data_IF_906797290923
#
_entry.id   IF_906797290923
#
_cell.length_a   1.000
_cell.length_b   1.000
_cell.length_c   1.000
_cell.angle_alpha   90.00
_cell.angle_beta   90.00
_cell.angle_gamma   90.00
#
_symmetry.space_group_name_H-M   'P 1'
#
loop_
_entity.id
_entity.type
_entity.pdbx_description
1 polymer ?
#
# COMPACT_ATOMS: atom_id res chain seq x y z
N UNK A 1 -3.36 4.23 15.16
CA UNK A 1 -4.51 3.62 14.30
C UNK A 1 -6.03 4.09 14.47
N UNK A 2 -7.02 4.85 13.65
CA UNK A 2 -8.27 4.88 14.01
C UNK A 2 -9.17 3.80 14.18
N UNK A 3 -10.66 3.83 14.34
CA UNK A 3 -11.38 3.15 15.10
C UNK A 3 -12.11 1.88 13.45
N UNK A 4 -11.55 2.60 12.48
CA UNK A 4 -11.52 1.61 11.28
C UNK A 4 -10.44 0.52 10.81
N UNK A 5 -8.91 0.74 11.72
CA UNK A 5 -8.24 -0.09 11.51
C UNK A 5 -7.27 0.63 10.66
N UNK A 6 -7.35 1.80 10.26
CA UNK A 6 -6.51 2.67 9.30
C UNK A 6 -5.34 3.94 10.13
N UNK A 7 -4.29 3.52 9.02
CA UNK A 7 -3.23 4.69 9.74
C UNK A 7 -3.11 5.97 9.49
N UNK A 8 -3.09 6.63 9.76
CA UNK A 8 -2.39 8.10 9.30
C UNK A 8 -1.38 8.39 8.75
N UNK A 9 -1.21 8.15 7.74
CA UNK A 9 -0.19 8.40 6.71
C UNK A 9 -0.20 9.26 5.92
N UNK A 10 0.88 9.82 5.19
CA UNK A 10 1.24 10.53 4.11
C UNK A 10 1.59 9.84 2.82
N UNK A 11 1.47 8.60 1.62
CA UNK A 11 1.68 8.58 0.79
C UNK A 11 3.47 8.66 0.43
N UNK A 12 3.36 10.18 0.51
CA UNK A 12 4.81 10.60 -0.07
C UNK A 12 5.88 10.51 1.43
N UNK A 13 5.49 9.87 2.45
CA UNK A 13 6.37 9.57 3.65
C UNK A 13 6.94 8.28 3.60
N UNK A 14 5.49 7.65 3.51
CA UNK A 14 5.99 5.75 3.31
C UNK A 14 7.32 5.93 1.58
N UNK A 15 6.76 6.17 0.97
CA UNK A 15 7.34 5.88 -0.15
C UNK A 15 9.00 6.51 -0.02
N UNK A 16 9.34 7.72 -0.09
CA UNK A 16 10.61 8.53 0.18
C UNK A 16 11.76 7.63 1.67
N UNK A 17 10.67 6.77 2.74
CA UNK A 17 11.31 5.81 3.31
C UNK A 17 11.57 4.48 2.75
N UNK A 18 10.80 4.22 1.68
CA UNK A 18 10.79 2.35 1.56
C UNK A 18 11.68 2.70 0.35
N UNK A 19 11.88 3.39 -0.78
CA UNK A 19 12.20 3.57 -2.09
C UNK A 19 12.66 4.83 -2.02
N UNK A 20 13.80 5.33 -1.19
CA UNK A 20 14.32 6.69 -1.80
C UNK A 20 15.07 7.37 -2.66
N UNK A 21 15.89 6.27 -3.40
CA UNK A 21 16.74 6.55 -4.40
C UNK A 21 15.88 6.52 -5.76
N UNK A 22 14.65 6.16 -5.74
CA UNK A 22 13.33 5.98 -7.22
C UNK A 22 12.46 6.55 -6.82
N UNK A 23 11.65 6.84 -5.92
CA UNK A 23 10.56 7.55 -5.04
C UNK A 23 11.01 9.19 -6.10
N UNK A 24 9.97 9.31 -6.85
CA UNK A 24 10.02 11.06 -7.26
C UNK A 24 8.46 11.56 -7.80
N UNK A 25 7.94 12.74 -7.51
CA UNK A 25 7.04 13.74 -7.83
C UNK A 25 7.71 14.45 -8.78
N UNK A 26 8.78 14.76 -8.98
CA UNK A 26 8.92 16.30 -9.99
C UNK A 26 8.06 15.99 -11.61
N UNK A 27 8.03 14.80 -11.87
CA UNK A 27 7.25 14.86 -13.41
C UNK A 27 5.74 14.47 -13.19
N UNK A 28 5.17 14.52 -11.56
CA UNK A 28 4.19 13.92 -11.22
C UNK A 28 3.79 12.24 -11.02
N UNK A 29 2.81 11.89 -11.31
CA UNK A 29 2.76 10.22 -9.92
C UNK A 29 1.63 10.52 -9.48
N UNK A 30 1.25 9.01 -9.34
CA UNK A 30 0.08 8.61 -8.20
C UNK A 30 0.41 7.25 -7.19
N UNK A 31 -0.53 7.68 -6.51
CA UNK A 31 -0.42 6.30 -5.32
C UNK A 31 -1.84 5.62 -5.46
N UNK A 32 -1.95 4.30 -5.14
CA UNK A 32 -3.61 4.01 -5.75
C UNK A 32 -3.64 2.83 -4.67
N UNK A 33 -4.65 2.57 -3.78
CA UNK A 33 -5.55 1.53 -3.24
C UNK A 33 -5.54 0.11 -4.39
N UNK A 34 -5.07 -1.33 -4.18
CA UNK A 34 -5.33 -2.47 -5.12
C UNK A 34 -6.44 -3.24 -4.04
N UNK A 35 -7.66 -2.78 -4.54
CA UNK A 35 -8.96 -3.66 -4.55
C UNK A 35 -9.10 -4.89 -4.93
N UNK A 36 -9.18 -5.05 -6.22
CA UNK A 36 -9.73 -5.87 -7.69
C UNK A 36 -8.41 -5.68 -8.58
N UNK A 37 -8.76 -7.14 -9.71
CA UNK A 37 -7.72 -7.08 -10.59
C UNK A 37 -9.23 -7.25 -11.71
N UNK A 38 -8.82 -6.54 -12.50
CA UNK A 38 -10.11 -6.72 -13.82
C UNK A 38 -9.36 -6.94 -15.11
N UNK A 39 -8.97 -8.49 -15.35
CA UNK A 39 -8.23 -8.88 -16.54
C UNK A 39 -8.46 -8.69 -17.61
N UNK A 40 -9.30 -8.13 -18.30
CA UNK A 40 -10.28 -7.76 -19.24
C UNK A 40 -8.91 -6.28 -19.96
N UNK A 41 -7.92 -5.50 -19.30
CA UNK A 41 -7.33 -5.42 -19.36
C UNK A 41 -6.06 -5.73 -19.12
N UNK A 42 -4.93 -4.82 -20.04
CA UNK A 42 -3.56 -5.40 -20.12
C UNK A 42 -2.78 -4.21 -19.34
N UNK A 43 -3.62 -2.84 -19.05
CA UNK A 43 -2.42 -1.63 -18.39
C UNK A 43 -3.31 -1.43 -17.48
N UNK A 44 -2.69 -0.04 -16.58
CA UNK A 44 -2.93 0.35 -15.69
C UNK A 44 -4.64 0.23 -14.95
N UNK A 45 -5.69 0.42 -16.17
CA UNK A 45 -6.53 -0.31 -15.80
C UNK A 45 -7.47 -1.84 -15.57
N UNK A 46 -6.56 -2.66 -15.26
CA UNK A 46 -6.76 -3.46 -14.72
C UNK A 46 -6.44 -4.05 -13.23
N UNK A 47 -5.41 -3.16 -12.61
CA UNK A 47 -5.68 -2.52 -11.24
C UNK A 47 -6.82 -2.25 -10.78
N UNK A 48 -7.66 -2.31 -10.01
CA UNK A 48 -8.95 -1.57 -9.32
C UNK A 48 -9.33 -0.86 -8.31
N UNK A 49 -9.34 0.19 -7.71
CA UNK A 49 -9.26 0.91 -6.11
C UNK A 49 -8.65 2.12 -6.42
N UNK A 50 -9.43 3.04 -5.54
CA UNK A 50 -9.16 4.33 -4.94
C UNK A 50 -7.63 4.98 -5.68
N UNK A 51 -7.80 6.28 -6.08
CA UNK A 51 -6.82 6.73 -5.68
C UNK A 51 -6.88 7.36 -4.46
N UNK A 52 -5.56 8.12 -3.97
CA UNK A 52 -5.18 8.81 -2.77
C UNK A 52 -4.47 9.97 -3.13
N UNK A 53 -4.55 10.66 -2.11
CA UNK A 53 -3.70 11.89 -2.30
C UNK A 53 -2.10 12.10 -2.14
N UNK A 54 -1.14 12.46 -2.53
CA UNK A 54 0.41 11.71 -2.35
C UNK A 54 0.97 12.27 -1.49
N UNK A 55 0.68 13.88 -1.33
CA UNK A 55 1.22 14.32 -0.03
C UNK A 55 0.58 14.83 1.29
N UNK A 56 -1.11 14.78 1.49
CA UNK A 56 -1.62 14.96 2.08
C UNK A 56 -1.88 13.62 3.28
N UNK A 57 -1.47 13.67 4.76
CA UNK A 57 -2.00 13.06 5.29
C UNK A 57 -3.00 12.53 5.43
N UNK A 58 -3.67 11.04 5.18
CA UNK A 58 -4.79 10.39 5.07
C UNK A 58 -5.02 8.88 5.44
N UNK A 59 -6.43 8.97 5.88
CA UNK A 59 -6.18 7.52 6.60
C UNK A 59 -6.12 6.47 5.52
N UNK A 60 -4.98 5.84 5.96
CA UNK A 60 -4.87 4.70 5.14
C UNK A 60 -5.01 3.06 5.49
N UNK A 61 -6.00 2.29 5.14
CA UNK A 61 -6.14 0.77 5.54
C UNK A 61 -5.23 0.41 4.86
N UNK A 62 -4.83 -1.22 5.97
CA UNK A 62 -3.73 -2.08 5.65
C UNK A 62 -4.49 -2.56 4.11
N UNK A 63 -3.68 -2.99 3.35
CA UNK A 63 -3.74 -3.82 2.48
C UNK A 63 -2.53 -3.38 1.22
N UNK A 64 -2.98 -3.52 -0.43
CA UNK A 64 -2.06 -3.09 -1.01
C UNK A 64 -2.17 -1.88 -1.86
N UNK A 65 -1.38 -1.58 -2.31
CA UNK A 65 -0.84 -0.26 -2.61
C UNK A 65 0.17 -0.52 -4.21
N UNK A 66 -0.45 0.43 -4.91
CA UNK A 66 0.78 0.83 -6.26
C UNK A 66 1.07 2.06 -6.15
N UNK A 67 2.23 2.36 -5.88
CA UNK A 67 2.90 3.67 -6.24
C UNK A 67 3.61 4.15 -7.97
N UNK A 68 2.84 4.76 -8.73
CA UNK A 68 3.47 5.31 -9.85
C UNK A 68 4.68 6.58 -9.26
N UNK A 69 6.04 6.56 -9.56
CA UNK A 69 6.76 7.43 -9.52
C UNK A 69 7.41 7.80 -10.69
N UNK A 70 7.74 9.21 -11.03
CA UNK A 70 8.37 9.55 -12.28
C UNK A 70 8.93 10.64 -11.67
N UNK A 71 10.51 9.72 -12.16
CA UNK A 71 12.29 10.48 -11.79
C UNK A 71 12.76 10.86 -13.27
N UNK A 72 13.76 11.53 -13.32
CA UNK A 72 14.71 11.87 -14.14
C UNK A 72 14.59 13.31 -14.75
N UNK A 73 15.13 13.24 -15.84
CA UNK A 73 15.07 14.79 -16.51
C UNK A 73 13.84 15.13 -17.61
N UNK A 74 13.70 16.26 -18.11
CA UNK A 74 12.28 16.36 -18.75
C UNK A 74 12.39 15.17 -20.40
N UNK A 75 13.70 15.08 -20.45
CA UNK A 75 14.02 14.93 -22.14
C UNK A 75 14.36 12.87 -21.65
N UNK A 76 14.56 12.75 -20.61
CA UNK A 76 14.62 11.10 -20.22
C UNK A 76 14.09 10.74 -18.54
N UNK A 77 12.56 10.85 -19.13
CA UNK A 77 11.97 10.41 -17.83
C UNK A 77 11.86 8.70 -17.59
N UNK A 78 11.69 8.72 -16.00
CA UNK A 78 11.99 7.21 -15.93
C UNK A 78 10.87 7.22 -15.56
N UNK A 79 10.12 6.34 -15.39
CA UNK A 79 8.94 5.74 -14.16
C UNK A 79 9.00 4.25 -13.91
N UNK A 80 8.90 4.45 -12.64
CA UNK A 80 8.81 3.53 -11.58
C UNK A 80 7.32 2.74 -11.08
N UNK A 81 6.98 1.44 -11.29
CA UNK A 81 5.94 1.57 -10.40
C UNK A 81 6.12 0.24 -9.49
N UNK A 82 5.60 0.86 -8.21
CA UNK A 82 6.31 0.15 -7.23
C UNK A 82 4.82 -0.55 -5.99
N UNK A 83 4.63 -1.53 -6.34
CA UNK A 83 3.78 -2.21 -5.36
C UNK A 83 4.13 -2.78 -3.88
N UNK A 84 3.47 -2.21 -2.84
CA UNK A 84 3.80 -2.46 -1.60
C UNK A 84 2.69 -3.31 -0.74
N UNK A 85 2.63 -3.54 0.62
CA UNK A 85 2.22 -4.06 1.05
C UNK A 85 1.48 -3.43 2.98
N UNK A 86 0.40 -2.83 3.10
CA UNK A 86 0.47 -1.82 4.55
C UNK A 86 -0.05 -3.31 5.40
N UNK A 87 0.47 -3.40 6.38
CA UNK A 87 0.52 -4.26 7.25
C UNK A 87 -0.69 -3.72 8.39
N UNK A 88 -1.11 -4.75 9.25
CA UNK A 88 -2.15 -4.24 10.08
C UNK A 88 -1.44 -3.76 11.75
N UNK A 89 -0.22 -4.09 11.31
CA UNK A 89 0.70 -3.25 12.06
C UNK A 89 1.39 -2.06 12.23
N UNK A 90 0.96 -1.66 10.81
CA UNK A 90 1.69 -0.59 10.55
C UNK A 90 2.73 -0.35 9.65
N UNK A 91 3.66 -1.31 9.41
CA UNK A 91 4.47 -1.58 8.76
C UNK A 91 4.13 -1.70 7.21
N UNK A 92 5.01 -1.51 6.39
CA UNK A 92 5.06 -1.54 5.04
C UNK A 92 5.82 -2.33 4.48
N UNK A 93 5.81 -3.78 3.60
CA UNK A 93 6.66 -3.78 2.80
C UNK A 93 6.51 -3.80 1.63
N UNK A 94 7.82 -3.98 0.64
CA UNK A 94 7.93 -3.67 -1.04
C UNK A 94 7.94 -4.93 -1.52
N UNK A 95 6.74 -5.38 -2.30
CA UNK A 95 6.77 -6.83 -2.87
C UNK A 95 7.34 -7.05 -4.08
N UNK A 96 7.47 -5.80 -5.43
CA UNK A 96 7.58 -5.32 -6.44
C UNK A 96 7.85 -4.24 -6.94
N UNK A 97 8.93 -4.12 -8.28
CA UNK A 97 9.31 -2.74 -8.33
C UNK A 97 9.80 -2.87 -10.14
N UNK A 98 8.78 -2.03 -10.88
CA UNK A 98 9.08 -2.11 -11.72
C UNK A 98 9.63 -0.83 -12.94
N UNK A 99 10.55 -0.77 -14.15
CA UNK A 99 10.89 0.27 -13.99
C UNK A 99 10.82 0.57 -15.71
N UNK A 100 10.90 1.43 -16.39
CA UNK A 100 10.10 2.08 -17.71
C UNK A 100 9.70 0.91 -18.24
N UNK A 101 8.52 0.08 -17.67
CA UNK A 101 8.11 -1.36 -18.25
C UNK A 101 6.72 -1.02 -18.92
N UNK A 102 6.67 -1.25 -20.08
CA UNK A 102 4.89 -1.17 -20.89
C UNK A 102 4.08 -2.56 -20.11
N UNK A 103 4.75 -3.24 -19.85
CA UNK A 103 4.12 -4.20 -19.17
C UNK A 103 3.27 -4.65 -17.63
N UNK A 104 3.94 -3.38 -17.45
CA UNK A 104 4.10 -2.80 -15.54
C UNK A 104 2.75 -3.67 -14.81
N UNK A 105 1.48 -3.43 -15.37
CA UNK A 105 0.31 -3.78 -14.63
C UNK A 105 0.44 -4.96 -14.92
N UNK A 106 0.59 -5.90 -15.89
CA UNK A 106 0.52 -7.44 -15.94
C UNK A 106 1.21 -8.28 -14.68
N UNK A 107 3.04 -7.32 -14.89
CA UNK A 107 3.70 -8.07 -14.31
C UNK A 107 3.43 -8.18 -12.87
N UNK A 108 2.58 -7.12 -12.36
CA UNK A 108 2.23 -6.76 -10.86
C UNK A 108 0.87 -7.82 -10.71
N UNK A 109 0.26 -8.34 -11.54
CA UNK A 109 -0.94 -9.59 -10.88
C UNK A 109 -0.54 -10.79 -10.59
N UNK A 110 0.27 -11.49 -10.55
CA UNK A 110 1.06 -12.46 -9.76
C UNK A 110 1.40 -12.39 -8.72
N UNK A 111 2.15 -11.19 -7.74
CA UNK A 111 2.39 -10.64 -6.63
C UNK A 111 0.76 -9.63 -5.99
N UNK A 112 0.15 -9.16 -6.75
CA UNK A 112 -1.08 -8.78 -6.93
C UNK A 112 -2.36 -9.90 -5.80
N UNK A 113 -2.42 -11.01 -6.87
CA UNK A 113 -3.30 -12.17 -6.93
C UNK A 113 -2.92 -12.64 -5.05
N UNK A 114 -1.43 -13.20 -5.57
CA UNK A 114 -0.81 -13.57 -3.69
C UNK A 114 -2.09 -12.90 -2.60
N UNK A 115 -2.07 -11.57 -2.47
CA UNK A 115 -2.29 -10.85 -1.37
C UNK A 115 -3.56 -10.49 -1.33
N UNK A 116 -4.49 -10.36 -2.52
CA UNK A 116 -6.16 -10.58 -2.18
C UNK A 116 -6.84 -11.40 -1.95
N UNK A 117 -7.52 -11.17 -0.51
CA UNK A 117 -8.34 -12.53 -0.10
C UNK A 117 -8.98 -13.22 -0.96
N UNK A 118 -9.47 -12.89 -2.16
CA UNK A 118 -10.54 -13.77 -3.33
C UNK A 118 -9.55 -14.89 -3.55
N UNK A 119 -8.29 -14.69 -3.96
CA UNK A 119 -7.60 -16.11 -4.41
C UNK A 119 -6.64 -16.52 -3.15
N UNK A 120 -6.99 -16.39 -1.60
CA UNK A 120 -6.56 -16.87 -0.50
C UNK A 120 -7.21 -18.38 -0.23
N UNK A 121 -7.00 -19.24 0.82
CA UNK A 121 -7.56 -19.78 0.93
C UNK A 121 -8.27 -19.42 2.73
N UNK A 122 -9.65 -19.66 2.79
CA UNK A 122 -10.32 -19.57 3.88
C UNK A 122 -9.32 -19.29 5.09
N UNK A 123 -8.20 -20.42 5.10
CA UNK A 123 -7.36 -21.34 6.71
C UNK A 123 -6.24 -19.19 6.41
N UNK A 124 -5.94 -18.50 5.42
CA UNK A 124 -4.95 -17.42 5.27
C UNK A 124 -5.82 -16.40 5.81
N UNK A 125 -6.77 -15.90 5.50
CA UNK A 125 -7.85 -15.41 5.53
C UNK A 125 -8.10 -14.60 7.13
N UNK A 126 -8.33 -16.14 7.72
CA UNK A 126 -8.60 -15.83 8.97
C UNK A 126 -7.37 -15.92 9.95
N UNK A 127 -6.18 -16.12 9.92
CA UNK A 127 -4.80 -15.94 9.64
C UNK A 127 -4.82 -14.60 10.13
N UNK A 128 -4.75 -13.99 8.75
CA UNK A 128 -4.89 -12.36 8.95
C UNK A 128 -5.53 -11.77 9.83
N UNK A 129 -7.11 -12.28 9.68
CA UNK A 129 -7.95 -11.37 10.92
C UNK A 129 -7.55 -11.43 12.44
N UNK A 130 -6.93 -12.60 11.94
CA UNK A 130 -6.67 -12.82 13.74
C UNK A 130 -5.37 -11.77 14.09
N UNK A 131 -4.37 -11.78 13.30
CA UNK A 131 -3.70 -10.40 13.18
C UNK A 131 -4.00 -9.41 13.69
N UNK A 132 -5.12 -9.13 12.53
CA UNK A 132 -5.27 -7.82 13.10
C UNK A 132 -5.83 -7.38 14.16
N UNK A 133 -6.92 -8.84 14.39
CA UNK A 133 -7.33 -8.62 16.03
C UNK A 133 -6.57 -8.39 17.26
N UNK A 134 -5.63 -9.12 16.94
CA UNK A 134 -4.09 -9.23 18.06
C UNK A 134 -3.79 -7.99 18.01
N UNK A 135 -2.88 -7.28 17.03
CA UNK A 135 -2.73 -5.67 16.81
C UNK A 135 -3.53 -4.79 17.54
N UNK A 136 -4.73 -4.79 17.38
CA UNK A 136 -5.92 -4.29 17.68
C UNK A 136 -6.30 -4.14 19.11
N UNK A 137 -5.90 -5.12 19.31
CA UNK A 137 -6.00 -5.36 21.37
C UNK A 137 -4.61 -4.94 22.32
N UNK A 138 -3.27 -5.07 21.24
CA UNK A 138 -2.17 -4.57 21.82
C UNK A 138 -2.48 -2.71 21.90
N UNK A 139 -3.14 -2.47 20.90
CA UNK A 139 -3.58 -0.47 20.84
C UNK A 139 -4.09 -0.51 22.18
N UNK A 140 -5.08 -1.09 22.24
CA UNK A 140 -6.42 -1.05 23.44
C UNK A 140 -5.67 -1.12 24.28
N UNK A 141 -4.46 -2.12 24.75
CA UNK A 141 -4.12 -2.26 26.09
C UNK A 141 -3.26 -1.54 26.48
N UNK A 142 -2.44 -0.97 25.69
CA UNK A 142 -1.58 -0.02 25.62
C UNK A 142 -2.17 1.43 25.98
N UNK A 143 -3.05 1.98 25.07
CA UNK A 143 -4.48 3.16 25.73
C UNK A 143 -4.54 3.17 27.33
N UNK A 144 -4.89 1.93 27.43
CA UNK A 144 -5.83 1.92 28.94
C UNK A 144 -4.35 2.37 30.10
N UNK A 145 -3.43 1.60 29.73
CA UNK A 145 -2.28 1.71 30.60
C UNK A 145 -2.26 3.29 30.58
N UNK A 146 -1.97 3.95 29.84
CA UNK A 146 -1.70 5.02 29.65
C UNK A 146 -2.60 6.25 29.99
N UNK A 147 -4.16 5.74 30.08
CA UNK A 147 -4.92 5.89 31.34
C UNK A 147 -5.10 5.55 32.64
N UNK A 148 -4.74 4.79 33.17
CA UNK A 148 -4.52 4.33 34.74
C UNK A 148 -3.00 5.10 34.88
N UNK A 149 -2.10 5.23 34.61
CA UNK A 149 -1.32 5.94 34.58
C UNK A 149 -1.11 7.73 34.89
N UNK A 150 -2.33 8.24 34.26
CA UNK A 150 -2.51 9.60 34.27
C UNK A 150 -4.09 9.89 35.71
N UNK A 151 -4.18 8.96 36.01
CA UNK A 151 -5.02 9.04 37.58
C UNK A 151 -4.43 8.89 38.80
#
# INVERSE_FOLDING_TARGET
MNNRGEFLAAPNDIMKRLCPETYSRLHGGWFRKVDNLNQEYTNGYSIIGQFYSDRRRQWLAPGLYVDCSKNGDNKKKVIYHTLIKLNFDGTVELLEQTRNNPSWATDLWDPIEKFLPEFKPDKEILHEEKTYLECRLDEINHKLENLDKNQ
#
